data_IF_484022684674
#
_entry.id   IF_484022684674
#
_cell.length_a   1.000
_cell.length_b   1.000
_cell.length_c   1.000
_cell.angle_alpha   90.00
_cell.angle_beta   90.00
_cell.angle_gamma   90.00
#
_symmetry.space_group_name_H-M   'P 1'
#
loop_
_entity.id
_entity.type
_entity.pdbx_description
1 polymer ?
#
# COMPACT_ATOMS: atom_id res chain seq x y z
N UNK A 1 -17.33 5.68 3.08
CA UNK A 1 -16.79 6.43 3.35
C UNK A 1 -16.29 5.94 5.28
N UNK A 2 -17.31 5.44 6.07
CA UNK A 2 -17.13 5.01 7.58
C UNK A 2 -16.18 3.52 7.38
N UNK A 3 -16.60 2.95 6.10
CA UNK A 3 -15.90 1.73 6.18
C UNK A 3 -14.47 1.64 6.15
N UNK A 4 -13.99 2.41 4.90
CA UNK A 4 -12.52 2.75 4.95
C UNK A 4 -12.04 3.24 6.11
N UNK A 5 -12.42 4.42 6.82
CA UNK A 5 -11.62 4.90 8.12
C UNK A 5 -12.11 3.82 9.33
N UNK A 6 -12.60 3.35 9.22
CA UNK A 6 -12.65 1.99 10.50
C UNK A 6 -11.27 0.98 9.99
N UNK A 7 -11.81 0.48 8.63
CA UNK A 7 -10.67 -0.65 8.41
C UNK A 7 -9.24 0.29 8.93
N UNK A 8 -8.74 1.30 8.29
CA UNK A 8 -7.64 2.12 8.33
C UNK A 8 -7.07 2.30 9.88
N UNK A 9 -8.25 2.62 10.90
CA UNK A 9 -7.38 2.76 12.11
C UNK A 9 -7.77 1.67 13.10
N UNK A 10 -7.54 0.57 12.53
CA UNK A 10 -7.64 -0.40 13.24
C UNK A 10 -6.66 -1.28 13.26
N UNK A 11 -5.48 -1.18 12.33
CA UNK A 11 -3.98 -1.86 12.01
C UNK A 11 -2.96 -0.73 11.74
N UNK A 12 -2.15 -0.50 12.22
CA UNK A 12 -0.81 -0.01 11.74
C UNK A 12 -0.43 0.30 10.32
N UNK A 13 -0.95 -0.75 9.63
CA UNK A 13 -0.80 -0.27 7.96
C UNK A 13 -2.17 -1.69 7.39
N UNK A 14 -2.88 -0.73 6.22
CA UNK A 14 -3.94 -1.17 5.80
C UNK A 14 -3.50 -0.88 4.49
N UNK A 15 -3.88 -2.07 3.86
CA UNK A 15 -3.77 -1.83 2.21
C UNK A 15 -4.95 -2.46 1.40
N UNK A 16 -5.73 -1.36 0.95
CA UNK A 16 -6.77 -1.97 -0.36
C UNK A 16 -6.55 -2.03 -1.54
N UNK A 17 -6.23 -3.66 -2.26
CA UNK A 17 -6.22 -3.72 -3.06
C UNK A 17 -7.19 -4.65 -3.98
N UNK A 18 -6.91 -4.93 -5.19
CA UNK A 18 -7.21 -6.20 -5.94
C UNK A 18 -6.30 -7.66 -6.29
N UNK A 19 -7.19 -8.47 -5.83
CA UNK A 19 -6.28 -9.96 -6.31
C UNK A 19 -5.35 -10.34 -7.41
N UNK A 20 -6.10 -9.43 -8.24
CA UNK A 20 -5.20 -9.49 -9.71
C UNK A 20 -4.05 -8.41 -10.30
N UNK A 21 -3.76 -7.62 -9.54
CA UNK A 21 -3.31 -6.39 -9.62
C UNK A 21 -1.84 -6.27 -9.43
N UNK A 22 -1.06 -6.36 -10.93
CA UNK A 22 0.86 -6.22 -10.43
C UNK A 22 1.34 -5.70 -9.24
N UNK A 23 0.62 -4.36 -9.36
CA UNK A 23 1.33 -3.13 -8.39
C UNK A 23 0.80 -3.77 -6.74
N UNK A 24 -0.04 -3.98 -6.58
CA UNK A 24 -0.96 -4.14 -5.12
C UNK A 24 0.14 -5.36 -4.85
N UNK A 25 0.48 -6.40 -5.36
CA UNK A 25 1.39 -7.71 -5.15
C UNK A 25 2.97 -7.06 -4.72
N UNK A 26 3.36 -5.58 -5.72
CA UNK A 26 4.48 -4.84 -5.67
C UNK A 26 4.75 -4.44 -4.06
N UNK A 27 3.67 -3.49 -3.72
CA UNK A 27 3.29 -3.11 -2.28
C UNK A 27 2.73 -4.44 -1.42
N UNK A 28 3.01 -5.05 -1.39
CA UNK A 28 2.06 -5.53 -0.46
C UNK A 28 3.22 -6.79 0.02
N UNK A 29 4.42 -6.65 -1.14
CA UNK A 29 5.60 -7.44 -1.44
C UNK A 29 6.47 -6.66 -0.15
N UNK A 30 7.08 -5.48 -0.61
CA UNK A 30 7.38 -4.05 0.32
C UNK A 30 7.24 -4.20 1.56
N UNK A 31 5.68 -4.13 2.08
CA UNK A 31 5.74 -4.28 3.62
C UNK A 31 6.01 -5.34 4.25
N UNK A 32 5.62 -6.76 3.62
CA UNK A 32 6.23 -8.09 3.90
C UNK A 32 7.76 -8.19 4.26
N UNK A 33 8.32 -7.56 3.11
CA UNK A 33 10.14 -7.43 3.31
C UNK A 33 10.21 -6.59 4.39
N UNK A 34 9.74 -5.45 4.74
CA UNK A 34 9.91 -4.32 5.79
C UNK A 34 9.87 -5.08 7.15
N UNK A 35 8.90 -6.43 6.77
CA UNK A 35 8.78 -6.94 8.51
C UNK A 35 7.03 -6.72 8.81
N UNK A 36 6.54 -5.86 8.38
CA UNK A 36 5.09 -5.25 8.67
C UNK A 36 4.11 -6.33 8.17
N UNK A 37 3.74 -6.88 9.20
CA UNK A 37 1.43 -7.45 8.70
C UNK A 37 0.96 -6.63 8.62
N UNK A 38 0.95 -6.16 7.65
CA UNK A 38 -0.18 -5.38 6.62
C UNK A 38 -1.53 -6.06 6.75
N UNK A 39 -2.71 -5.38 6.71
CA UNK A 39 -4.19 -6.00 6.52
C UNK A 39 -4.53 -5.39 5.50
N UNK A 40 -4.58 -6.30 4.72
CA UNK A 40 -4.81 -6.29 3.20
C UNK A 40 -6.53 -6.85 3.17
N UNK A 41 -7.14 -5.89 2.22
CA UNK A 41 -8.52 -5.85 1.34
C UNK A 41 -8.68 -6.13 0.28
N UNK A 42 -8.68 -7.58 -0.13
CA UNK A 42 -9.22 -7.60 -1.79
C UNK A 42 -10.56 -6.94 -2.22
N UNK A 43 -10.50 -5.73 -2.60
CA UNK A 43 -11.37 -4.96 -2.92
C UNK A 43 -12.82 -6.18 -3.99
N UNK A 44 -11.96 -6.99 -4.86
CA UNK A 44 -12.65 -7.69 -5.94
C UNK A 44 -13.15 -9.01 -5.32
N UNK A 45 -12.69 -9.20 -4.35
CA UNK A 45 -13.00 -10.71 -3.66
C UNK A 45 -14.27 -10.34 -2.33
N UNK A 46 -14.14 -8.94 -1.67
CA UNK A 46 -15.45 -8.96 -0.80
C UNK A 46 -16.63 -7.90 -1.14
N UNK A 47 -17.71 -8.40 -0.78
CA UNK A 47 -18.93 -8.19 -1.15
C UNK A 47 -18.88 -6.57 -1.14
N UNK A 48 -18.40 -5.96 -0.39
CA UNK A 48 -18.64 -4.78 -0.03
C UNK A 48 -17.76 -3.81 -1.04
N UNK A 49 -16.87 -4.59 -1.95
CA UNK A 49 -15.58 -4.10 -2.23
C UNK A 49 -15.85 -2.77 -3.14
N UNK A 50 -17.04 -2.75 -3.97
CA UNK A 50 -17.48 -1.74 -4.64
C UNK A 50 -18.21 -0.45 -3.97
N UNK A 51 -18.72 -0.86 -2.24
CA UNK A 51 -18.49 0.10 -2.01
C UNK A 51 -17.07 0.89 -1.57
N UNK A 52 -16.03 0.53 -0.86
CA UNK A 52 -14.73 0.51 -0.25
C UNK A 52 -13.86 1.33 -2.01
N UNK A 53 -13.88 0.50 -2.59
CA UNK A 53 -13.39 1.16 -3.71
C UNK A 53 -14.07 2.88 -4.31
N UNK A 54 -15.11 2.96 -4.45
CA UNK A 54 -15.59 4.16 -4.53
C UNK A 54 -15.32 5.49 -3.39
N UNK A 55 -15.30 4.60 -1.97
CA UNK A 55 -15.06 5.64 -0.94
C UNK A 55 -13.26 5.78 -1.25
N UNK A 56 -12.56 5.09 -1.54
CA UNK A 56 -11.28 5.31 -1.75
C UNK A 56 -10.70 6.30 -3.25
N UNK A 57 -11.74 6.29 -4.16
CA UNK A 57 -11.61 6.79 -5.22
C UNK A 57 -11.77 8.55 -4.73
N UNK A 58 -13.13 8.70 -3.56
CA UNK A 58 -13.08 10.13 -3.33
C UNK A 58 -11.94 10.58 -2.98
N UNK A 59 -11.55 9.72 -2.06
CA UNK A 59 -10.44 10.33 -0.76
C UNK A 59 -8.83 10.52 -1.50
N UNK A 60 -9.01 9.64 -3.08
CA UNK A 60 -7.78 10.31 -3.72
C UNK A 60 -7.81 11.24 -5.37
N UNK A 61 -8.95 11.62 -5.16
CA UNK A 61 -9.30 12.83 -6.04
C UNK A 61 -9.74 11.94 -7.47
N UNK A 62 -10.27 11.00 -7.29
CA UNK A 62 -10.31 10.12 -8.41
C UNK A 62 -9.53 8.99 -9.36
N UNK A 63 -8.30 8.94 -8.87
CA UNK A 63 -7.26 8.09 -9.27
C UNK A 63 -7.54 6.49 -8.79
N UNK A 64 -6.63 5.83 -9.59
CA UNK A 64 -6.88 4.62 -9.53
C UNK A 64 -6.72 4.05 -7.82
N UNK A 65 -8.34 3.69 -7.15
CA UNK A 65 -8.23 2.97 -6.11
C UNK A 65 -7.17 2.26 -5.28
N UNK A 66 -6.74 1.83 -6.19
CA UNK A 66 -5.80 0.17 -5.51
C UNK A 66 -4.21 0.25 -6.43
N UNK A 67 -3.13 0.34 -5.52
CA UNK A 67 -3.08 -0.19 -4.15
C UNK A 67 -3.33 1.31 -3.72
N UNK A 68 -4.26 0.89 -2.62
CA UNK A 68 -4.52 2.37 -1.47
C UNK A 68 -4.19 2.17 0.04
N UNK A 69 -2.96 2.42 0.44
CA UNK A 69 -2.46 2.39 1.32
C UNK A 69 -2.31 3.66 2.78
N UNK A 70 -2.93 2.52 3.59
CA UNK A 70 -2.63 3.68 4.73
C UNK A 70 -1.97 2.98 5.80
N UNK A 71 -1.36 4.12 6.62
CA UNK A 71 -0.56 3.89 7.69
C UNK A 71 -0.81 4.98 8.86
N UNK A 72 -0.72 4.03 10.22
CA UNK A 72 -1.53 4.94 11.40
C UNK A 72 -3.04 5.93 10.99
N UNK A 73 -3.88 5.16 10.44
CA UNK A 73 -5.23 5.31 10.04
C UNK A 73 -5.01 6.72 9.11
N UNK A 74 -4.26 7.05 8.74
CA UNK A 74 -3.98 8.15 7.45
C UNK A 74 -3.43 7.60 5.91
N UNK A 75 -4.35 8.29 4.93
CA UNK A 75 -4.14 7.78 3.78
C UNK A 75 -2.72 8.56 3.22
N UNK A 76 -1.76 7.38 2.55
CA UNK A 76 -0.42 7.44 2.30
C UNK A 76 -0.62 7.68 0.72
N UNK A 77 -1.76 6.82 -0.22
CA UNK A 77 -1.46 6.90 -1.86
C UNK A 77 -1.57 5.66 -2.27
N UNK A 78 -1.09 5.56 -2.98
CA UNK A 78 -0.61 4.64 -4.22
C UNK A 78 0.87 4.30 -4.28
N UNK A 79 0.92 3.37 -5.07
CA UNK A 79 2.08 2.85 -5.19
C UNK A 79 3.20 3.85 -5.64
N UNK A 80 2.92 4.79 -6.22
CA UNK A 80 4.04 5.97 -6.68
C UNK A 80 4.56 6.57 -5.40
N UNK A 81 3.35 6.59 -4.17
CA UNK A 81 3.62 7.62 -3.04
C UNK A 81 4.34 6.56 -2.33
N UNK A 82 3.82 5.72 -2.19
CA UNK A 82 4.93 4.88 -1.44
C UNK A 82 6.67 4.34 -1.29
N UNK A 83 6.03 3.89 -2.82
CA UNK A 83 7.67 3.88 -3.54
C UNK A 83 8.71 5.36 -3.11
N UNK A 84 7.97 6.07 -3.59
CA UNK A 84 8.73 7.70 -2.96
C UNK A 84 9.52 7.99 -1.91
N UNK A 85 7.97 7.59 -0.96
CA UNK A 85 8.64 7.42 0.56
C UNK A 85 9.92 6.15 1.13
N UNK A 86 9.46 5.50 0.13
CA UNK A 86 10.73 3.96 0.66
C UNK A 86 11.92 4.66 -0.13
N UNK A 87 12.21 5.13 -0.88
CA UNK A 87 13.15 5.56 -1.60
C UNK A 87 13.61 6.21 -0.86
N UNK A 88 13.37 7.50 -0.31
CA UNK A 88 13.68 8.55 0.33
C UNK A 88 14.29 8.28 1.88
N UNK A 89 13.62 6.99 2.18
CA UNK A 89 14.04 6.59 3.56
C UNK A 89 12.38 6.54 4.73
N UNK A 90 12.04 8.03 4.33
CA UNK A 90 10.57 8.06 5.24
C UNK A 90 9.91 7.03 5.63
N UNK A 91 9.46 6.07 4.54
CA UNK A 91 8.58 5.49 4.86
C UNK A 91 8.49 4.22 6.68
N UNK A 92 9.85 4.17 6.46
CA UNK A 92 9.74 3.29 7.91
C UNK A 92 9.62 4.47 8.88
N UNK A 93 10.34 5.74 9.21
CA UNK A 93 9.99 6.61 9.92
C UNK A 93 8.63 6.81 10.15
N UNK A 94 7.40 6.60 8.95
CA UNK A 94 6.35 6.44 9.25
C UNK A 94 5.52 5.71 9.95
N UNK A 95 6.13 4.24 9.55
CA UNK A 95 5.58 3.10 10.11
C UNK A 95 6.05 2.93 11.48
N UNK A 96 7.19 3.33 11.83
CA UNK A 96 7.80 4.11 13.39
C UNK A 96 6.98 4.87 14.70
N UNK A 97 6.59 6.37 13.61
CA UNK A 97 5.63 6.85 14.65
C UNK A 97 3.80 6.16 14.81
N UNK A 98 3.63 4.89 13.56
CA UNK A 98 2.32 4.45 13.47
C UNK A 98 2.63 3.17 14.95
N UNK A 99 3.72 3.41 16.09
CA UNK A 99 3.52 2.33 16.75
C UNK A 99 4.46 0.83 16.31
N UNK A 100 4.57 0.61 15.05
CA UNK A 100 5.38 -0.31 14.07
C UNK A 100 6.82 -0.19 15.14
N UNK A 101 7.19 -0.92 16.03
CA UNK A 101 8.99 -0.92 16.66
C UNK A 101 9.28 -1.66 16.29
N UNK A 102 9.05 -3.17 15.55
CA UNK A 102 9.91 -4.21 14.66
C UNK A 102 10.11 -4.09 13.10
N UNK A 103 10.50 -3.19 12.89
CA UNK A 103 11.07 -2.60 11.47
C UNK A 103 12.33 -3.33 11.74
N UNK A 104 12.41 -4.19 11.13
CA UNK A 104 14.21 -4.57 10.40
C UNK A 104 14.58 -3.38 9.42
N UNK A 105 15.35 -2.43 9.45
CA UNK A 105 15.93 -2.09 8.48
C UNK A 105 16.34 -2.68 6.75
N UNK A 106 15.79 -3.35 6.37
CA UNK A 106 16.34 -4.15 5.34
C UNK A 106 16.74 -3.44 3.86
N UNK A 107 18.30 -2.84 3.94
CA UNK A 107 18.86 -2.44 3.37
C UNK A 107 18.44 -3.06 1.87
N UNK A 108 17.07 -3.14 1.00
CA UNK A 108 16.89 -3.81 -0.27
C UNK A 108 17.37 -3.10 -1.34
N UNK A 109 17.69 -3.49 -2.28
CA UNK A 109 18.10 -3.34 -3.16
C UNK A 109 16.75 -3.36 -4.45
N UNK A 110 16.12 -2.07 -3.79
CA UNK A 110 14.76 -2.70 -4.58
C UNK A 110 14.71 -1.90 -6.14
N UNK A 111 16.21 -1.02 -6.51
CA UNK A 111 15.96 -0.01 -7.63
C UNK A 111 16.05 -0.89 -8.66
N UNK A 112 16.46 -2.37 -8.36
CA UNK A 112 16.82 -3.03 -9.93
C UNK A 112 15.56 -3.86 -10.18
N UNK A 113 15.00 -4.39 -9.27
CA UNK A 113 13.69 -5.04 -8.89
C UNK A 113 12.22 -4.38 -9.49
N UNK A 114 12.74 -3.37 -9.37
CA UNK A 114 11.26 -2.21 -9.65
C UNK A 114 11.48 -1.34 -11.14
N UNK A 115 13.31 -1.64 -11.42
CA UNK A 115 13.58 -1.16 -12.79
C UNK A 115 13.01 -2.52 -13.78
N UNK A 116 13.25 -3.64 -13.44
CA UNK A 116 13.26 -4.43 -14.31
C UNK A 116 11.45 -4.97 -14.32
N UNK A 117 10.89 -5.00 -13.56
CA UNK A 117 9.52 -4.60 -13.59
C UNK A 117 8.53 -3.75 -14.49
N UNK A 118 9.16 -2.16 -14.35
CA UNK A 118 8.70 -1.60 -15.30
C UNK A 118 9.63 -1.72 -16.84
N UNK A 119 10.42 -1.80 -17.07
CA UNK A 119 10.75 -2.77 -18.68
C UNK A 119 10.00 -3.67 -19.14
N UNK A 120 9.67 -4.36 -18.13
CA UNK A 120 8.77 -6.07 -18.33
C UNK A 120 7.32 -5.56 -18.65
N UNK A 121 6.95 -4.13 -18.05
CA UNK A 121 5.62 -3.49 -18.59
C UNK A 121 5.44 -2.49 -19.60
N UNK A 122 6.66 -2.32 -19.97
CA UNK A 122 6.74 -1.37 -21.36
C UNK A 122 6.79 -2.46 -22.37
N UNK A 123 7.41 -3.76 -22.15
CA UNK A 123 7.48 -4.57 -23.29
C UNK A 123 6.15 -5.18 -23.64
N UNK A 124 4.71 -5.18 -23.03
CA UNK A 124 3.95 -5.33 -23.66
C UNK A 124 2.69 -4.07 -24.48
#
# INVERSE_FOLDING_TARGET
METVNRLASRNPVVIFSYSTCCMSYTVKRLFSELGVNADVHELDEDPKGREMERALAKLMDGSSPVPAVFIGGRIIGSTDRVMALHLRGDLVQLLREAGHSGCRLVATNYLHEVLLLFEMSVLM
#
